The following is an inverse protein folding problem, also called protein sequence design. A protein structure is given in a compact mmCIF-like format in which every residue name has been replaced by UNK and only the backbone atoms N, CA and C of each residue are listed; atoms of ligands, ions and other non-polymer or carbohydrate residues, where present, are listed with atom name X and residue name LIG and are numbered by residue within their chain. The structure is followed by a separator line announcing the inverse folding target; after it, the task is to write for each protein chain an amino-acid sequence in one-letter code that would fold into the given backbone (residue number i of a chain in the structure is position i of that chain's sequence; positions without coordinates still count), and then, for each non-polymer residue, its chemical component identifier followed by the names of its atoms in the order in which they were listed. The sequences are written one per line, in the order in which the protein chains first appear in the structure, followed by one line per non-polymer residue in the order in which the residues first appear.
data_IF_287575934479
#
_entry.id   IF_287575934479
#
_cell.length_a   1.000
_cell.length_b   1.000
_cell.length_c   1.000
_cell.angle_alpha   90.00
_cell.angle_beta   90.00
_cell.angle_gamma   90.00
#
_symmetry.space_group_name_H-M   'P 1'
#
loop_
_entity.id
_entity.type
_entity.pdbx_description
1 polymer ?
#
# COMPACT_ATOMS: atom_id res chain seq x y z
N UNK A 1 6.68 10.18 22.41
CA UNK A 1 6.99 8.77 21.32
C UNK A 1 6.22 9.28 20.42
N UNK A 2 6.94 9.05 19.44
CA UNK A 2 6.66 9.87 17.75
C UNK A 2 5.91 8.07 17.27
N UNK A 3 4.49 7.98 17.45
CA UNK A 3 3.96 6.93 16.77
C UNK A 3 4.38 7.52 14.95
N UNK A 4 4.68 6.64 14.65
CA UNK A 4 5.01 6.69 13.15
C UNK A 4 3.47 6.15 12.43
N UNK A 5 2.87 6.54 12.00
CA UNK A 5 1.47 6.31 11.56
C UNK A 5 1.75 5.01 10.76
N UNK A 6 1.20 3.57 11.26
CA UNK A 6 1.38 2.67 10.23
C UNK A 6 0.37 2.49 9.26
N UNK A 7 1.19 2.93 8.14
CA UNK A 7 0.61 3.03 6.68
C UNK A 7 0.44 1.58 6.09
N UNK A 8 -1.15 1.32 5.97
CA UNK A 8 -1.77 0.16 5.12
C UNK A 8 -0.63 -0.47 4.27
N UNK A 9 -0.52 -1.47 4.30
CA UNK A 9 0.22 -2.34 3.64
C UNK A 9 -0.83 -3.77 2.89
N UNK A 10 -0.49 -3.90 1.33
CA UNK A 10 -0.97 -4.87 0.51
C UNK A 10 -0.53 -5.72 0.21
N UNK A 11 -0.79 -6.77 -0.04
CA UNK A 11 0.09 -8.12 -0.64
C UNK A 11 -0.35 -7.75 -2.68
N UNK A 12 1.03 -7.67 -3.60
CA UNK A 12 0.93 -7.60 -4.71
C UNK A 12 0.39 -8.70 -5.62
N UNK A 13 -0.68 -8.55 -6.18
CA UNK A 13 -1.15 -10.23 -6.44
C UNK A 13 -0.50 -10.78 -7.61
N UNK A 14 0.35 -9.75 -8.66
CA UNK A 14 0.94 -10.02 -9.70
C UNK A 14 2.57 -11.38 -8.93
N UNK A 15 3.07 -10.44 -7.91
CA UNK A 15 4.29 -10.25 -7.51
C UNK A 15 4.49 -10.89 -6.18
N UNK A 16 3.32 -11.25 -5.39
CA UNK A 16 3.05 -11.63 -4.26
C UNK A 16 4.14 -11.05 -2.79
N UNK A 17 4.88 -10.07 -3.61
CA UNK A 17 5.45 -9.13 -2.46
C UNK A 17 4.39 -8.02 -1.62
N UNK A 18 4.92 -7.97 -0.47
CA UNK A 18 3.95 -7.07 0.25
C UNK A 18 4.35 -5.36 -0.28
N UNK A 19 3.75 -4.20 -0.21
CA UNK A 19 3.89 -3.22 -0.59
C UNK A 19 3.60 -2.05 0.33
N UNK A 20 3.58 -0.78 0.46
CA UNK A 20 3.01 -0.17 1.48
C UNK A 20 2.49 1.13 0.66
N UNK A 21 0.94 1.80 1.27
CA UNK A 21 0.61 2.56 0.99
C UNK A 21 1.34 3.68 0.37
N UNK A 22 1.15 4.62 -0.87
CA UNK A 22 1.76 5.91 -1.35
C UNK A 22 0.91 6.34 -1.67
N UNK A 23 1.52 7.67 -1.61
CA UNK A 23 0.15 8.84 -1.68
C UNK A 23 -0.41 9.17 -3.09
N UNK A 24 -0.07 8.73 -4.12
CA UNK A 24 -0.39 8.80 -5.51
C UNK A 24 -1.87 7.30 -5.63
N UNK A 25 -1.82 6.68 -4.94
CA UNK A 25 -3.28 5.58 -4.28
C UNK A 25 -4.03 6.56 -3.40
N UNK A 26 -3.88 7.61 -3.03
CA UNK A 26 -5.29 8.28 -2.20
C UNK A 26 -6.28 7.62 -2.52
N UNK A 27 -6.69 8.65 -3.91
CA UNK A 27 -8.15 8.36 -4.33
C UNK A 27 -8.89 6.88 -4.62
N UNK A 28 -7.60 6.05 -4.79
CA UNK A 28 -7.80 4.43 -5.13
C UNK A 28 -6.77 3.44 -4.82
N UNK A 29 -7.09 3.49 -4.16
CA UNK A 29 -6.07 2.46 -2.91
C UNK A 29 -7.09 1.29 -2.82
N UNK A 30 -8.32 1.21 -2.22
CA UNK A 30 -9.03 0.13 -2.75
C UNK A 30 -9.08 -0.98 -4.03
N UNK A 31 -8.71 -0.17 -5.26
CA UNK A 31 -8.39 -0.86 -6.62
C UNK A 31 -7.31 -1.17 -6.59
N UNK A 32 -6.11 -0.66 -5.73
CA UNK A 32 -4.95 -0.99 -5.95
C UNK A 32 -4.37 -2.28 -5.74
N UNK A 33 -4.22 -3.26 -6.64
CA UNK A 33 -4.16 -4.70 -6.07
C UNK A 33 -2.44 -4.75 -6.47
N UNK A 34 -1.58 -4.34 -7.16
CA UNK A 34 -0.34 -4.90 -7.76
C UNK A 34 0.50 -3.67 -7.08
N UNK A 35 1.85 -3.42 -7.18
CA UNK A 35 3.22 -2.84 -6.52
C UNK A 35 3.82 -2.49 -7.21
N UNK A 36 2.37 -1.63 -8.58
CA UNK A 36 3.14 -0.36 -9.46
C UNK A 36 3.41 0.70 -8.90
#
# INVERSE_FOLDING_TARGET
MHVKPHLPQKVCATCGRPFTWRKKWEKNWENVKYCS
#
